data_IF_363914822091
#
_entry.id   IF_363914822091
#
_cell.length_a   1.000
_cell.length_b   1.000
_cell.length_c   1.000
_cell.angle_alpha   90.00
_cell.angle_beta   90.00
_cell.angle_gamma   90.00
#
_symmetry.space_group_name_H-M   'P 1'
#
loop_
_entity.id
_entity.type
_entity.pdbx_description
1 polymer ?
#
# COMPACT_ATOMS: atom_id res chain seq x y z
N UNK A 1 6.49 12.32 45.12
CA UNK A 1 6.46 13.53 43.78
C UNK A 1 5.58 14.99 44.21
N UNK A 2 4.25 14.80 44.69
CA UNK A 2 3.34 16.12 45.71
C UNK A 2 3.06 16.66 44.36
N UNK A 3 2.80 15.72 42.60
CA UNK A 3 2.14 16.86 41.28
C UNK A 3 0.87 17.09 41.86
N UNK A 4 0.38 18.38 41.31
CA UNK A 4 -1.01 18.76 41.34
C UNK A 4 -1.54 18.54 40.18
N UNK A 5 -2.14 17.37 40.22
CA UNK A 5 -3.02 16.94 39.27
C UNK A 5 -4.71 17.46 39.74
N UNK A 6 -5.24 17.40 38.64
CA UNK A 6 -6.59 17.49 38.87
C UNK A 6 -7.20 16.39 38.65
N UNK A 7 -6.96 15.55 40.15
CA UNK A 7 -7.87 14.29 40.01
C UNK A 7 -8.92 14.04 39.43
N UNK A 8 -10.24 14.96 39.84
CA UNK A 8 -12.11 15.01 38.94
C UNK A 8 -11.66 15.04 37.47
N UNK A 9 -10.89 15.35 36.41
CA UNK A 9 -9.94 14.52 35.70
C UNK A 9 -9.41 13.69 35.37
N UNK A 10 -9.05 12.39 36.60
CA UNK A 10 -8.72 11.08 36.25
C UNK A 10 -9.71 10.53 34.73
N UNK A 11 -8.93 9.85 33.92
CA UNK A 11 -9.46 8.45 33.25
C UNK A 11 -8.83 7.90 32.89
N UNK A 12 -9.21 6.33 32.77
CA UNK A 12 -8.32 5.20 32.34
C UNK A 12 -9.15 4.84 31.22
N UNK A 13 -8.61 4.92 30.12
CA UNK A 13 -8.86 4.61 28.76
C UNK A 13 -9.05 2.90 28.70
N UNK A 14 -9.37 2.10 29.53
CA UNK A 14 -9.69 0.90 29.91
C UNK A 14 -11.10 0.91 30.42
N UNK A 15 -11.20 2.12 30.91
CA UNK A 15 -13.14 1.93 31.47
C UNK A 15 -13.91 2.10 30.36
N UNK A 16 -14.97 1.45 30.50
CA UNK A 16 -16.10 1.42 29.67
C UNK A 16 -16.54 2.36 29.06
N UNK A 17 -16.82 3.21 30.23
CA UNK A 17 -17.66 4.99 29.92
C UNK A 17 -16.41 5.76 28.86
N UNK A 18 -15.30 5.05 28.87
CA UNK A 18 -14.16 5.91 27.90
C UNK A 18 -14.10 5.32 26.79
N UNK A 19 -13.84 4.19 26.70
CA UNK A 19 -13.44 3.32 25.34
C UNK A 19 -15.29 3.68 24.45
N UNK A 20 -16.43 3.68 25.06
CA UNK A 20 -17.78 3.84 23.61
C UNK A 20 -17.17 5.40 23.09
N UNK A 21 -16.69 5.63 23.75
CA UNK A 21 -15.75 6.95 22.45
C UNK A 21 -15.04 6.59 21.68
N UNK A 22 -14.38 6.17 21.64
CA UNK A 22 -13.19 5.51 20.71
C UNK A 22 -14.10 4.98 19.96
N UNK A 23 -15.30 3.56 20.39
CA UNK A 23 -16.09 2.85 19.25
C UNK A 23 -16.97 4.04 18.64
N UNK A 24 -17.42 4.95 19.20
CA UNK A 24 -18.26 6.09 18.64
C UNK A 24 -17.35 6.50 17.22
N UNK A 25 -15.90 7.01 17.52
CA UNK A 25 -15.21 8.01 16.87
C UNK A 25 -14.68 6.39 15.98
N UNK A 26 -14.77 5.79 16.03
CA UNK A 26 -14.65 4.61 14.77
C UNK A 26 -15.83 4.47 14.10
N UNK A 27 -17.31 3.95 14.56
CA UNK A 27 -17.95 4.59 13.49
C UNK A 27 -18.24 5.56 12.58
N UNK A 28 -17.72 6.70 13.33
CA UNK A 28 -18.07 7.65 12.94
C UNK A 28 -17.03 7.93 11.48
N UNK A 29 -15.69 7.19 11.84
CA UNK A 29 -14.93 7.31 10.64
C UNK A 29 -15.24 6.09 9.52
N UNK A 30 -15.97 4.86 10.11
CA UNK A 30 -16.31 3.95 9.34
C UNK A 30 -17.15 4.86 8.27
N UNK A 31 -18.21 5.97 8.97
CA UNK A 31 -19.04 6.50 8.34
C UNK A 31 -18.44 7.45 7.19
N UNK A 32 -17.61 7.68 7.17
CA UNK A 32 -17.11 8.64 6.29
C UNK A 32 -16.38 8.31 5.42
N UNK A 33 -16.37 9.22 4.16
CA UNK A 33 -15.04 9.24 3.53
C UNK A 33 -14.35 10.69 2.95
N UNK A 34 -13.10 10.75 2.35
CA UNK A 34 -12.78 12.27 2.38
C UNK A 34 -13.21 12.77 0.62
N UNK A 35 -13.73 14.02 1.18
CA UNK A 35 -13.65 14.38 -0.13
C UNK A 35 -12.62 15.38 -0.61
N UNK A 36 -11.79 15.13 -1.80
CA UNK A 36 -11.04 15.53 -2.41
C UNK A 36 -10.99 16.90 -2.66
N UNK A 37 -12.42 17.62 -3.20
CA UNK A 37 -12.64 18.71 -3.75
C UNK A 37 -12.55 19.78 -2.61
N UNK A 38 -13.60 19.33 -1.25
CA UNK A 38 -13.31 20.30 -0.12
C UNK A 38 -12.43 20.12 0.90
N UNK A 39 -11.65 19.38 0.35
CA UNK A 39 -10.67 18.62 1.25
C UNK A 39 -11.13 18.50 3.45
N UNK A 40 -11.97 17.36 3.47
CA UNK A 40 -13.11 17.28 4.34
C UNK A 40 -13.84 15.73 4.29
N UNK A 41 -13.49 15.32 5.41
CA UNK A 41 -14.37 14.26 5.98
C UNK A 41 -16.02 14.49 5.64
N UNK A 42 -16.85 13.29 5.09
CA UNK A 42 -18.06 13.95 4.41
C UNK A 42 -19.10 12.52 5.03
N UNK A 43 -20.17 11.94 5.26
CA UNK A 43 -20.60 10.94 4.99
C UNK A 43 -20.93 10.09 3.61
N UNK A 44 -20.60 9.19 4.71
CA UNK A 44 -20.31 8.01 3.09
C UNK A 44 -21.47 8.02 2.46
N UNK A 45 -22.88 8.16 3.40
CA UNK A 45 -23.74 8.42 2.38
C UNK A 45 -24.07 9.42 1.07
N UNK A 46 -23.08 10.29 1.15
CA UNK A 46 -23.24 11.12 0.45
C UNK A 46 -22.05 11.27 -0.74
N UNK A 47 -21.62 10.03 -0.53
CA UNK A 47 -20.74 9.70 -1.55
C UNK A 47 -21.48 9.46 -2.66
N UNK A 48 -20.78 10.15 -4.38
CA UNK A 48 -20.86 10.02 -5.28
C UNK A 48 -21.16 9.05 -5.87
N UNK A 49 -21.83 7.84 -6.39
CA UNK A 49 -21.65 6.76 -7.18
C UNK A 49 -21.73 7.04 -8.84
N UNK A 50 -21.19 6.01 -8.88
CA UNK A 50 -20.55 6.40 -10.51
C UNK A 50 -22.02 5.52 -11.17
N UNK A 51 -22.20 5.68 -12.34
CA UNK A 51 -23.73 5.72 -12.91
C UNK A 51 -23.39 3.20 -13.11
N UNK A 52 -22.38 3.20 -13.52
CA UNK A 52 -22.23 1.81 -13.69
C UNK A 52 -22.28 1.07 -12.54
N UNK A 53 -21.33 1.41 -11.36
CA UNK A 53 -21.34 0.77 -9.93
C UNK A 53 -22.99 0.48 -9.97
N UNK A 54 -23.77 1.56 -9.90
CA UNK A 54 -25.43 1.44 -9.71
C UNK A 54 -26.11 1.20 -10.30
N UNK A 55 -25.22 0.80 -11.32
CA UNK A 55 -26.39 -0.09 -12.74
C UNK A 55 -26.07 -1.65 -12.16
N UNK A 56 -25.18 -2.08 -11.32
CA UNK A 56 -24.35 -3.38 -10.86
C UNK A 56 -25.41 -3.71 -9.50
N UNK A 57 -26.35 -2.97 -8.80
CA UNK A 57 -27.35 -2.87 -7.58
C UNK A 57 -26.64 -3.01 -6.59
N UNK A 58 -27.41 -3.16 -5.36
CA UNK A 58 -26.80 -2.41 -3.78
C UNK A 58 -25.75 -2.94 -3.36
N UNK A 59 -25.33 -4.45 -3.88
CA UNK A 59 -24.40 -4.93 -3.47
C UNK A 59 -23.00 -4.25 -3.95
N UNK A 60 -22.94 -4.04 -5.22
CA UNK A 60 -21.98 -3.37 -6.07
C UNK A 60 -21.65 -2.08 -5.20
N UNK A 61 -22.84 -1.24 -5.29
CA UNK A 61 -22.88 0.13 -4.32
C UNK A 61 -22.21 0.14 -2.80
N UNK A 62 -22.42 -0.77 -2.17
CA UNK A 62 -21.99 -0.88 -0.95
C UNK A 62 -20.18 -1.31 -1.02
N UNK A 63 -20.19 -2.55 -1.82
CA UNK A 63 -18.70 -2.82 -1.99
C UNK A 63 -17.63 -0.96 -2.19
N UNK A 64 -18.14 -0.45 -3.30
CA UNK A 64 -17.62 0.99 -3.97
C UNK A 64 -17.47 1.84 -2.50
N UNK A 65 -18.78 1.87 -1.84
CA UNK A 65 -18.73 2.56 -0.59
C UNK A 65 -17.79 2.32 0.43
N UNK A 66 -17.39 0.76 0.75
CA UNK A 66 -16.59 0.32 1.63
C UNK A 66 -15.00 0.62 1.34
N UNK A 67 -15.01 0.89 -0.16
CA UNK A 67 -13.76 1.05 -0.88
C UNK A 67 -13.09 2.69 -0.24
N UNK A 68 -13.91 3.41 -0.10
CA UNK A 68 -13.81 4.99 0.17
C UNK A 68 -14.26 5.11 1.58
N UNK A 69 -14.92 4.43 2.49
CA UNK A 69 -14.36 4.67 3.67
C UNK A 69 -12.90 5.15 4.49
N UNK A 70 -13.01 6.09 5.40
CA UNK A 70 -11.87 6.45 6.10
C UNK A 70 -11.43 5.38 6.91
N UNK A 71 -12.28 4.21 7.63
CA UNK A 71 -12.17 2.75 8.16
C UNK A 71 -12.82 2.06 7.43
N UNK A 72 -11.61 1.28 6.68
CA UNK A 72 -11.60 0.21 5.76
C UNK A 72 -11.12 -1.40 6.35
N UNK A 73 -11.60 -2.70 5.60
CA UNK A 73 -10.80 -4.01 5.85
C UNK A 73 -9.85 -3.79 4.50
N UNK A 74 -8.67 -4.53 4.41
CA UNK A 74 -7.56 -4.85 3.55
C UNK A 74 -6.62 -6.03 4.45
N UNK A 75 -6.64 -6.83 3.08
CA UNK A 75 -5.45 -7.99 3.72
C UNK A 75 -3.73 -7.55 3.24
N UNK A 76 -3.28 -7.20 4.89
CA UNK A 76 -2.30 -7.16 4.93
C UNK A 76 -1.64 -8.40 5.22
N UNK A 77 -0.18 -8.21 4.62
CA UNK A 77 1.17 -8.89 5.00
C UNK A 77 1.50 -8.50 6.49
N UNK A 78 1.14 -9.38 7.42
CA UNK A 78 1.32 -8.79 8.96
C UNK A 78 2.74 -9.69 9.60
N UNK A 79 3.44 -9.51 10.46
CA UNK A 79 4.06 -10.08 11.10
C UNK A 79 3.61 -11.42 12.17
N UNK A 80 3.61 -12.40 11.72
CA UNK A 80 3.40 -13.73 12.49
C UNK A 80 4.26 -14.15 13.63
N UNK A 81 4.40 -14.18 14.92
CA UNK A 81 5.38 -15.50 15.40
C UNK A 81 4.91 -16.48 15.92
N UNK A 82 4.64 -17.37 15.53
CA UNK A 82 4.23 -18.42 15.89
C UNK A 82 4.46 -18.99 17.25
N UNK A 83 5.97 -18.87 17.77
CA UNK A 83 5.99 -19.38 19.12
C UNK A 83 5.15 -18.52 20.10
N UNK A 84 5.36 -17.06 20.06
CA UNK A 84 4.59 -16.44 20.87
C UNK A 84 2.78 -16.44 20.65
N UNK A 85 2.07 -17.17 19.21
CA UNK A 85 0.73 -17.15 18.84
C UNK A 85 0.42 -15.75 18.88
N UNK A 86 1.00 -14.76 18.07
CA UNK A 86 0.26 -13.73 17.62
C UNK A 86 0.97 -12.93 16.53
N UNK A 87 0.43 -12.31 16.21
CA UNK A 87 1.14 -10.88 15.73
C UNK A 87 1.81 -9.99 16.21
N UNK A 88 3.05 -8.99 15.53
CA UNK A 88 3.95 -8.16 15.62
C UNK A 88 3.90 -6.81 15.24
N UNK A 89 3.99 -6.38 15.77
CA UNK A 89 4.03 -4.56 15.01
C UNK A 89 5.90 -4.95 14.14
N UNK A 90 5.94 -3.76 12.92
CA UNK A 90 7.33 -3.66 12.71
C UNK A 90 8.40 -3.68 13.42
N UNK A 91 8.29 -2.72 14.78
CA UNK A 91 9.32 -2.60 15.77
C UNK A 91 9.94 -3.77 16.75
N UNK A 92 8.74 -4.80 16.62
CA UNK A 92 8.90 -5.54 17.32
C UNK A 92 9.58 -7.17 16.88
N UNK A 93 9.96 -6.56 15.32
CA UNK A 93 10.57 -7.86 14.41
C UNK A 93 12.01 -7.24 14.48
N UNK A 94 12.76 -7.92 15.05
CA UNK A 94 14.51 -7.56 15.47
C UNK A 94 14.45 -8.95 14.22
N UNK A 95 15.64 -8.31 12.87
CA UNK A 95 16.42 -9.55 12.64
C UNK A 95 15.43 -10.96 11.99
N UNK A 96 14.48 -10.34 11.35
CA UNK A 96 13.31 -11.32 11.29
C UNK A 96 12.83 -12.13 12.37
N UNK A 97 13.34 -11.88 13.41
CA UNK A 97 12.90 -12.72 14.78
C UNK A 97 12.05 -11.16 15.86
N UNK A 98 11.33 -12.24 16.81
CA UNK A 98 10.65 -11.27 17.97
C UNK A 98 11.82 -10.27 18.76
N UNK A 99 11.24 -9.39 19.04
CA UNK A 99 11.64 -8.87 19.95
C UNK A 99 12.05 -9.77 21.16
N UNK A 100 10.60 -10.22 21.50
CA UNK A 100 10.94 -10.85 22.96
C UNK A 100 10.77 -12.08 22.48
N UNK A 101 11.78 -12.67 23.02
CA UNK A 101 12.37 -14.25 23.07
C UNK A 101 13.04 -14.72 21.72
N UNK A 102 13.21 -14.12 20.77
CA UNK A 102 13.78 -13.95 19.70
C UNK A 102 13.48 -14.97 18.81
N UNK A 103 11.94 -15.04 18.72
CA UNK A 103 11.77 -16.27 17.92
C UNK A 103 11.26 -15.98 15.97
N UNK A 104 11.20 -16.86 15.33
CA UNK A 104 11.08 -16.80 14.29
C UNK A 104 9.93 -16.11 13.92
N UNK A 105 9.97 -14.76 12.96
CA UNK A 105 8.72 -14.27 12.97
C UNK A 105 8.35 -14.63 10.52
N UNK A 106 7.14 -15.06 10.37
CA UNK A 106 6.66 -15.38 9.20
C UNK A 106 5.84 -14.54 8.72
N UNK A 107 5.93 -13.97 7.47
CA UNK A 107 4.45 -12.98 7.05
C UNK A 107 3.63 -13.61 6.79
N UNK A 108 1.96 -13.11 7.16
CA UNK A 108 1.33 -13.78 7.12
C UNK A 108 -0.26 -13.20 6.12
N UNK A 109 -0.66 -13.48 4.89
CA UNK A 109 -1.79 -12.40 4.68
C UNK A 109 -2.83 -12.21 5.48
N UNK A 110 -3.61 -11.49 6.68
CA UNK A 110 -4.27 -11.60 7.51
C UNK A 110 -5.45 -9.82 7.01
N UNK A 111 -6.64 -10.21 7.42
CA UNK A 111 -7.66 -9.19 6.97
C UNK A 111 -7.02 -8.38 8.23
N UNK A 112 -6.93 -6.94 8.21
CA UNK A 112 -6.95 -5.75 9.56
C UNK A 112 -7.65 -4.47 8.90
N UNK A 113 -8.45 -3.97 9.48
CA UNK A 113 -8.63 -2.62 9.71
C UNK A 113 -7.51 -1.73 9.44
N UNK A 114 -7.71 -0.76 8.61
CA UNK A 114 -6.97 0.25 8.14
C UNK A 114 -7.34 1.67 8.69
N UNK A 115 -6.85 2.63 8.69
CA UNK A 115 -7.48 4.00 8.78
C UNK A 115 -7.24 5.39 7.70
N UNK A 116 -7.63 5.69 7.09
CA UNK A 116 -6.96 6.19 5.40
C UNK A 116 -6.88 7.75 5.86
N UNK A 117 -5.37 7.43 6.82
CA UNK A 117 -4.57 9.07 6.63
C UNK A 117 -4.03 9.44 5.82
N UNK A 118 -4.07 8.33 4.80
CA UNK A 118 -3.04 9.17 3.65
C UNK A 118 -4.08 9.99 3.03
N UNK A 119 -5.33 9.93 2.98
CA UNK A 119 -6.45 10.87 2.47
C UNK A 119 -6.02 11.88 3.29
N UNK A 120 -5.52 12.49 4.38
CA UNK A 120 -4.91 13.66 4.99
C UNK A 120 -3.70 14.03 4.46
N UNK A 121 -2.84 13.56 4.19
CA UNK A 121 -1.35 13.82 3.89
C UNK A 121 -1.23 15.13 3.50
N UNK A 122 -1.66 15.52 3.01
CA UNK A 122 -1.92 17.11 2.10
C UNK A 122 -2.07 18.18 3.21
N UNK A 123 -3.38 17.75 3.95
CA UNK A 123 -3.42 18.90 4.92
C UNK A 123 -2.44 17.97 6.31
N UNK A 124 -2.57 17.36 6.42
CA UNK A 124 -0.92 17.12 7.35
C UNK A 124 0.18 17.50 7.57
N UNK A 125 0.81 17.83 6.17
CA UNK A 125 1.53 18.63 5.62
C UNK A 125 1.49 20.06 5.84
N UNK A 126 0.55 20.62 5.38
CA UNK A 126 0.45 21.91 4.91
C UNK A 126 0.11 22.52 6.43
N UNK A 127 -1.19 21.99 7.31
CA UNK A 127 -1.06 22.58 8.75
C UNK A 127 -0.19 22.68 9.91
N UNK A 128 0.97 21.78 9.26
CA UNK A 128 2.58 22.32 10.31
C UNK A 128 2.95 23.57 10.29
N UNK A 129 2.99 24.24 9.22
CA UNK A 129 2.70 25.59 8.57
C UNK A 129 2.46 26.50 10.10
N UNK A 130 1.23 26.74 10.69
CA UNK A 130 0.78 26.80 11.73
C UNK A 130 1.02 27.35 13.05
N UNK A 131 1.55 25.65 13.04
CA UNK A 131 1.73 25.43 14.73
C UNK A 131 2.90 25.88 15.08
N UNK A 132 2.86 25.77 16.50
CA UNK A 132 4.00 27.22 17.19
C UNK A 132 4.69 25.42 17.78
N UNK A 133 5.25 24.58 17.28
CA UNK A 133 6.28 23.19 17.35
C UNK A 133 7.84 24.02 17.30
N UNK A 134 8.75 23.36 17.27
CA UNK A 134 9.56 23.43 17.02
C UNK A 134 9.97 22.39 15.56
N UNK A 135 10.96 23.12 14.54
CA UNK A 135 11.72 23.02 13.41
C UNK A 135 11.68 21.44 13.18
N UNK A 136 12.62 20.44 14.18
CA UNK A 136 12.97 19.64 14.37
C UNK A 136 11.58 19.03 14.21
N UNK A 137 10.90 19.00 15.49
CA UNK A 137 9.55 18.08 14.84
C UNK A 137 8.44 18.33 13.54
N UNK A 138 8.60 19.35 12.88
CA UNK A 138 7.85 19.37 11.86
C UNK A 138 8.37 19.43 10.53
N UNK A 139 9.75 19.17 10.82
CA UNK A 139 10.92 18.69 9.88
C UNK A 139 10.57 16.79 9.33
N UNK A 140 10.64 16.33 10.99
CA UNK A 140 10.14 14.70 11.20
C UNK A 140 9.07 14.72 10.49
N UNK A 141 7.78 15.45 10.74
CA UNK A 141 6.99 14.95 10.68
C UNK A 141 6.53 15.26 8.85
N UNK A 142 7.29 16.06 8.34
CA UNK A 142 7.07 16.62 6.93
C UNK A 142 8.31 15.00 6.35
N UNK A 143 8.95 14.48 6.44
CA UNK A 143 10.14 13.63 6.31
C UNK A 143 8.92 12.43 6.21
N UNK A 144 8.81 12.07 7.94
CA UNK A 144 7.23 10.92 7.67
C UNK A 144 6.17 11.21 6.50
N UNK A 145 5.64 11.74 6.40
CA UNK A 145 4.66 12.51 5.58
C UNK A 145 4.67 11.83 3.99
N UNK A 146 6.41 12.63 3.65
CA UNK A 146 7.17 12.20 2.57
C UNK A 146 6.32 12.49 1.27
N UNK A 147 5.52 13.45 1.06
CA UNK A 147 5.27 14.41 0.41
C UNK A 147 5.95 14.11 -1.44
N UNK A 148 5.22 13.63 -2.34
CA UNK A 148 6.78 13.36 -3.66
C UNK A 148 5.14 13.67 -4.86
N UNK A 149 5.29 14.46 -5.69
CA UNK A 149 4.63 14.99 -7.12
C UNK A 149 5.28 14.07 -8.37
N UNK A 150 4.70 13.10 -9.05
CA UNK A 150 5.29 12.62 -10.27
C UNK A 150 4.05 12.13 -10.71
N UNK A 151 4.52 11.08 -11.60
CA UNK A 151 3.45 10.09 -12.39
C UNK A 151 3.05 8.44 -12.29
N UNK A 152 2.00 8.05 -12.28
CA UNK A 152 1.74 7.02 -12.22
C UNK A 152 1.51 6.20 -13.98
N UNK A 153 2.41 5.49 -14.40
CA UNK A 153 2.17 5.01 -15.63
C UNK A 153 2.33 3.20 -15.60
N UNK A 154 1.47 3.00 -16.82
CA UNK A 154 1.00 1.51 -16.98
C UNK A 154 1.84 1.02 -18.19
N UNK A 155 2.78 -0.22 -17.33
CA UNK A 155 3.75 -0.61 -18.56
C UNK A 155 3.22 -2.17 -19.48
N UNK A 156 2.84 -2.10 -20.20
CA UNK A 156 1.67 -3.39 -21.01
C UNK A 156 2.89 -4.69 -20.48
N UNK A 157 2.07 -5.57 -20.11
CA UNK A 157 2.59 -6.95 -19.94
C UNK A 157 1.45 -8.11 -20.72
N UNK A 158 1.12 -7.72 -22.03
CA UNK A 158 0.62 -8.62 -22.46
C UNK A 158 -0.63 -9.29 -21.78
N UNK A 159 -1.96 -9.76 -22.59
CA UNK A 159 -2.61 -10.57 -21.53
C UNK A 159 -2.90 -11.66 -21.59
N UNK A 160 -2.11 -11.91 -21.04
CA UNK A 160 -2.37 -13.21 -19.94
C UNK A 160 -2.19 -15.16 -20.59
N UNK A 161 -2.46 -15.25 -21.59
CA UNK A 161 -2.52 -16.39 -22.40
C UNK A 161 -1.07 -17.11 -22.96
N UNK A 162 -0.46 -16.01 -22.97
CA UNK A 162 1.07 -17.14 -23.43
C UNK A 162 2.14 -17.49 -22.09
N UNK A 163 1.75 -17.86 -21.12
CA UNK A 163 3.08 -18.53 -20.37
C UNK A 163 4.00 -17.50 -19.97
N UNK A 164 4.07 -16.47 -20.15
CA UNK A 164 5.69 -15.98 -19.73
C UNK A 164 6.42 -15.39 -21.13
N UNK A 165 5.86 -15.50 -22.59
CA UNK A 165 6.48 -15.11 -23.14
C UNK A 165 6.48 -13.43 -23.33
N UNK A 166 7.18 -12.45 -24.29
CA UNK A 166 7.48 -11.63 -24.11
C UNK A 166 5.95 -10.86 -24.86
N UNK A 167 5.58 -9.49 -24.84
CA UNK A 167 3.98 -9.17 -25.32
C UNK A 167 4.56 -8.81 -26.79
N UNK A 168 3.74 -8.93 -27.87
CA UNK A 168 4.38 -8.61 -29.31
C UNK A 168 3.73 -6.86 -29.64
N UNK A 169 4.44 -6.42 -30.64
CA UNK A 169 4.34 -4.96 -30.56
C UNK A 169 2.58 -5.01 -31.48
N UNK A 170 2.05 -6.11 -32.23
CA UNK A 170 0.45 -5.44 -32.29
C UNK A 170 -0.11 -5.85 -31.48
N UNK A 171 0.10 -6.40 -30.25
CA UNK A 171 -0.26 -6.35 -28.71
C UNK A 171 -0.58 -5.20 -28.36
N UNK A 172 0.70 -5.00 -28.39
CA UNK A 172 0.70 -3.56 -27.81
C UNK A 172 0.45 -2.17 -28.39
N UNK A 173 0.34 -2.35 -29.97
CA UNK A 173 -0.41 -1.19 -30.71
C UNK A 173 -1.94 -1.50 -30.21
N UNK A 174 -2.35 -2.50 -30.48
CA UNK A 174 -4.36 -2.74 -29.69
C UNK A 174 -3.92 -2.08 -28.68
N UNK A 175 -3.40 -2.43 -27.51
CA UNK A 175 -3.30 -1.89 -26.39
C UNK A 175 -3.37 -0.38 -26.29
N UNK A 176 -2.56 0.40 -26.85
CA UNK A 176 -2.36 2.02 -27.25
C UNK A 176 -3.57 2.51 -27.30
N UNK A 177 -4.05 2.35 -28.37
CA UNK A 177 -5.42 2.63 -29.27
C UNK A 177 -6.39 2.30 -28.34
N UNK A 178 -6.97 1.14 -27.64
CA UNK A 178 -7.77 1.00 -27.00
C UNK A 178 -7.70 2.42 -25.60
N UNK A 179 -6.39 2.59 -25.02
CA UNK A 179 -6.21 3.50 -23.73
C UNK A 179 -6.24 4.81 -24.29
N UNK A 180 -5.91 5.17 -25.67
CA UNK A 180 -6.46 6.43 -26.01
C UNK A 180 -7.58 6.75 -26.48
N UNK A 181 -8.80 5.41 -26.34
CA UNK A 181 -10.24 5.83 -26.28
C UNK A 181 -10.87 5.64 -24.71
N UNK A 182 -10.21 4.65 -24.15
CA UNK A 182 -10.81 4.82 -22.65
C UNK A 182 -10.28 5.22 -21.92
N UNK A 183 -9.14 6.09 -21.96
CA UNK A 183 -8.35 6.83 -21.29
C UNK A 183 -7.64 5.87 -19.82
N UNK A 184 -7.16 6.51 -18.80
CA UNK A 184 -6.24 6.17 -17.93
C UNK A 184 -7.35 5.76 -17.06
N UNK A 185 -7.65 4.51 -16.67
CA UNK A 185 -8.29 3.09 -15.33
C UNK A 185 -8.22 3.51 -14.15
N UNK A 186 -8.62 3.74 -13.29
CA UNK A 186 -8.62 4.02 -11.95
C UNK A 186 -7.92 2.67 -11.35
N UNK A 187 -7.99 1.45 -11.48
CA UNK A 187 -7.52 0.20 -10.94
C UNK A 187 -6.63 -0.10 -12.21
N UNK A 188 -5.56 -0.35 -12.29
CA UNK A 188 -4.71 -1.43 -13.05
C UNK A 188 -5.32 -2.65 -13.87
N UNK A 189 -5.32 -2.77 -15.04
CA UNK A 189 -6.06 -3.61 -15.38
C UNK A 189 -4.58 -5.05 -15.68
N UNK A 190 -5.40 -6.12 -15.51
CA UNK A 190 -4.45 -7.34 -15.59
C UNK A 190 -3.13 -7.52 -16.63
N UNK A 191 -3.45 -6.60 -17.48
CA UNK A 191 -2.25 -6.77 -18.62
C UNK A 191 -1.37 -5.68 -18.22
N UNK A 192 -1.07 -4.90 -17.21
CA UNK A 192 -0.35 -3.74 -17.00
C UNK A 192 0.30 -3.83 -15.32
N UNK A 193 1.68 -3.53 -15.60
CA UNK A 193 2.13 -3.11 -14.55
C UNK A 193 2.15 -1.82 -14.18
N UNK A 194 1.25 -1.34 -13.25
CA UNK A 194 1.62 0.16 -13.20
C UNK A 194 2.69 0.54 -11.75
N UNK A 195 3.68 1.74 -12.13
CA UNK A 195 4.70 1.76 -11.67
C UNK A 195 3.98 3.74 -10.85
N UNK A 196 4.84 4.01 -9.85
CA UNK A 196 4.82 5.45 -9.94
C UNK A 196 6.21 6.35 -10.15
N UNK A 197 6.28 6.98 -10.11
CA UNK A 197 7.91 7.94 -10.30
C UNK A 197 7.60 9.34 -10.26
N UNK A 198 8.56 9.69 -9.76
CA UNK A 198 8.78 11.04 -9.45
C UNK A 198 9.72 11.42 -10.42
N UNK A 199 10.43 10.81 -11.19
CA UNK A 199 11.01 11.05 -12.35
C UNK A 199 10.35 10.68 -13.69
N UNK A 200 9.21 11.01 -14.20
CA UNK A 200 8.61 10.63 -15.28
C UNK A 200 9.57 10.98 -16.57
N UNK A 201 10.38 12.41 -16.36
CA UNK A 201 11.80 13.08 -17.04
C UNK A 201 12.84 11.73 -17.56
N UNK A 202 12.54 10.82 -17.11
CA UNK A 202 13.82 9.64 -17.25
C UNK A 202 12.98 7.98 -17.93
N UNK A 203 12.01 8.32 -17.68
CA UNK A 203 11.07 7.01 -18.81
C UNK A 203 11.97 6.49 -19.99
N UNK A 204 12.64 7.11 -20.92
CA UNK A 204 13.06 6.67 -21.86
C UNK A 204 14.52 5.62 -21.26
N UNK A 205 14.81 6.31 -20.37
CA UNK A 205 15.96 5.68 -19.74
C UNK A 205 16.14 4.20 -18.77
N UNK A 206 14.40 3.87 -18.84
CA UNK A 206 14.09 2.56 -18.16
C UNK A 206 14.13 1.31 -19.14
N UNK A 207 15.55 0.65 -18.67
CA UNK A 207 15.98 -0.61 -18.69
C UNK A 207 15.73 -1.63 -18.17
N UNK A 208 14.92 -1.52 -17.49
CA UNK A 208 14.03 -3.20 -16.68
C UNK A 208 13.28 -2.87 -15.95
N UNK A 209 12.49 -3.74 -15.04
CA UNK A 209 11.16 -3.24 -13.69
C UNK A 209 11.41 -4.16 -13.33
N UNK A 210 11.30 -3.97 -11.74
CA UNK A 210 11.17 -4.65 -10.73
C UNK A 210 9.98 -4.77 -10.02
N UNK A 211 9.76 -6.22 -9.62
CA UNK A 211 7.96 -5.83 -9.09
C UNK A 211 8.52 -6.85 -7.27
N UNK A 212 7.61 -6.36 -6.32
CA UNK A 212 8.01 -6.97 -5.25
C UNK A 212 7.29 -8.57 -5.03
N UNK A 213 8.39 -9.56 -4.19
CA UNK A 213 7.76 -10.58 -4.58
C UNK A 213 7.00 -11.40 -4.14
N UNK A 214 5.97 -10.07 -3.18
CA UNK A 214 4.75 -10.68 -3.04
C UNK A 214 3.34 -10.14 -4.20
N UNK A 215 3.97 -9.31 -5.08
CA UNK A 215 3.02 -9.10 -6.55
C UNK A 215 2.24 -10.00 -7.11
N UNK A 216 0.98 -9.65 -7.28
CA UNK A 216 -0.49 -10.51 -7.82
C UNK A 216 0.65 -11.18 -8.99
N UNK A 217 1.22 -10.22 -9.84
CA UNK A 217 1.83 -10.88 -11.02
C UNK A 217 2.74 -11.41 -11.10
N UNK A 218 3.44 -11.84 -10.08
CA UNK A 218 4.61 -12.56 -10.16
C UNK A 218 3.79 -14.56 -10.66
N UNK A 219 3.22 -14.97 -10.46
CA UNK A 219 3.08 -16.17 -10.69
C UNK A 219 2.95 -16.07 -12.35
N UNK A 220 2.31 -14.99 -12.89
CA UNK A 220 1.59 -14.92 -14.21
C UNK A 220 3.15 -14.30 -15.04
N UNK A 221 3.74 -13.82 -14.48
CA UNK A 221 5.12 -13.35 -15.10
C UNK A 221 6.27 -14.60 -15.21
N UNK A 222 5.93 -15.41 -14.31
CA UNK A 222 7.28 -16.14 -14.24
C UNK A 222 6.76 -17.37 -15.29
N UNK A 223 8.42 -17.53 -15.77
CA UNK A 223 7.89 -18.20 -17.24
C UNK A 223 8.41 -19.50 -16.64
N UNK A 224 8.24 -21.14 -17.41
CA UNK A 224 8.22 -22.38 -17.00
C UNK A 224 9.78 -22.79 -16.34
N UNK A 225 11.03 -21.84 -17.20
CA UNK A 225 12.33 -22.19 -17.04
C UNK A 225 12.91 -21.30 -15.12
N UNK A 226 12.16 -20.37 -15.38
CA UNK A 226 12.53 -19.68 -13.96
C UNK A 226 11.59 -20.07 -12.51
N UNK A 227 10.59 -20.78 -12.65
CA UNK A 227 9.52 -21.32 -11.90
C UNK A 227 10.23 -21.43 -10.75
N UNK A 228 11.34 -22.29 -10.60
CA UNK A 228 12.01 -22.74 -9.26
C UNK A 228 13.24 -22.01 -8.65
N UNK A 229 13.75 -21.11 -9.90
CA UNK A 229 14.52 -19.90 -8.78
C UNK A 229 13.18 -18.86 -8.29
N UNK A 230 12.26 -18.52 -8.95
CA UNK A 230 11.68 -17.15 -8.40
C UNK A 230 11.13 -17.89 -7.54
N UNK A 231 10.35 -18.66 -7.35
CA UNK A 231 9.83 -19.75 -5.84
C UNK A 231 10.80 -19.64 -4.75
N UNK A 232 12.21 -20.01 -5.17
CA UNK A 232 13.05 -20.07 -3.31
C UNK A 232 13.39 -18.60 -3.49
N UNK A 233 13.29 -17.62 -4.68
CA UNK A 233 13.67 -16.15 -4.06
C UNK A 233 12.57 -15.54 -3.20
N UNK A 234 11.25 -15.75 -3.69
CA UNK A 234 9.92 -15.28 -3.20
C UNK A 234 9.73 -16.44 -1.52
N UNK A 235 9.88 -16.86 -1.70
CA UNK A 235 10.37 -17.72 -0.22
C UNK A 235 11.61 -16.88 0.74
N UNK A 236 12.58 -17.15 0.12
CA UNK A 236 14.17 -16.23 1.04
C UNK A 236 12.99 -14.42 0.99
N UNK A 237 12.68 -14.09 0.69
CA UNK A 237 12.14 -13.03 0.84
C UNK A 237 10.91 -12.68 1.40
N UNK A 238 10.33 -13.79 2.02
CA UNK A 238 9.14 -14.12 3.30
C UNK A 238 9.56 -13.57 4.26
N UNK A 239 10.75 -14.28 4.51
CA UNK A 239 11.42 -14.60 5.57
C UNK A 239 12.68 -12.79 6.46
N UNK A 240 12.14 -12.34 5.10
CA UNK A 240 12.63 -10.93 5.78
C UNK A 240 11.92 -9.87 6.10
N UNK A 241 11.86 -8.99 7.35
CA UNK A 241 10.91 -8.07 7.47
C UNK A 241 11.21 -6.69 6.27
N UNK A 242 10.11 -5.65 6.32
CA UNK A 242 10.48 -5.05 5.94
C UNK A 242 11.09 -3.98 5.90
N UNK A 243 11.75 -3.76 7.15
CA UNK A 243 13.05 -3.23 7.68
C UNK A 243 14.66 -3.83 7.07
N UNK A 244 14.53 -5.16 6.67
CA UNK A 244 15.38 -5.74 6.61
C UNK A 244 15.95 -5.85 4.75
N UNK A 245 14.69 -5.12 3.95
CA UNK A 245 15.03 -5.16 2.74
C UNK A 245 15.14 -3.62 2.36
N UNK A 246 14.59 -3.04 3.33
CA UNK A 246 15.09 -1.12 3.35
C UNK A 246 16.51 -1.17 3.53
N UNK A 247 17.55 -1.67 4.40
CA UNK A 247 18.35 -1.55 4.96
C UNK A 247 19.50 -2.08 3.75
N UNK A 248 20.52 -0.65 3.44
CA UNK A 248 21.56 -0.71 2.58
C UNK A 248 22.52 -2.03 2.50
N UNK A 249 21.98 -2.96 1.25
CA UNK A 249 22.71 -4.06 1.58
C UNK A 249 24.26 -3.60 0.47
N UNK A 250 25.15 -4.58 0.70
CA UNK A 250 26.50 -4.61 -0.05
C UNK A 250 26.43 -4.89 -1.60
N UNK A 251 25.72 -6.32 -1.08
CA UNK A 251 24.71 -6.95 -2.35
C UNK A 251 23.25 -7.14 -3.07
N UNK A 252 23.18 -6.62 -3.97
CA UNK A 252 21.44 -6.30 -4.40
C UNK A 252 21.24 -7.35 -4.82
N UNK A 253 20.49 -8.40 -4.42
CA UNK A 253 19.79 -9.46 -4.56
C UNK A 253 18.20 -9.53 -5.70
N UNK A 254 18.50 -10.24 -6.98
CA UNK A 254 17.16 -10.16 -7.73
C UNK A 254 17.23 -11.81 -8.52
N UNK A 255 15.85 -11.47 -9.29
CA UNK A 255 15.85 -13.15 -10.54
C UNK A 255 14.88 -12.36 -11.24
N UNK A 256 15.37 -12.47 -12.47
CA UNK A 256 14.95 -12.24 -13.68
C UNK A 256 13.65 -13.39 -13.55
N UNK A 257 12.20 -12.77 -14.33
CA UNK A 257 10.85 -13.50 -13.58
C UNK A 257 10.58 -14.20 -15.63
N UNK A 258 11.78 -14.02 -16.43
CA UNK A 258 11.51 -14.40 -17.75
C UNK A 258 10.97 -14.11 -18.84
N UNK A 259 10.00 -12.75 -18.38
CA UNK A 259 9.23 -12.28 -19.00
C UNK A 259 9.68 -10.53 -19.03
N UNK A 260 8.98 -9.83 -20.11
CA UNK A 260 9.21 -8.60 -20.55
C UNK A 260 8.10 -8.03 -20.31
N UNK A 261 8.15 -6.48 -20.15
CA UNK A 261 6.83 -5.32 -20.07
C UNK A 261 7.44 -4.63 -21.46
N UNK A 262 6.66 -3.75 -21.50
CA UNK A 262 7.11 -2.73 -22.86
C UNK A 262 6.50 -1.84 -22.28
N UNK A 263 7.73 -0.67 -22.74
CA UNK A 263 7.45 0.88 -22.23
C UNK A 263 6.56 1.29 -22.61
N UNK A 264 5.67 2.17 -22.60
CA UNK A 264 4.72 2.67 -22.98
C UNK A 264 5.31 4.19 -24.02
N UNK A 265 6.08 4.75 -23.59
CA UNK A 265 6.80 5.76 -24.27
C UNK A 265 7.78 5.68 -25.65
N UNK A 266 8.60 4.51 -25.44
CA UNK A 266 9.17 4.40 -26.67
C UNK A 266 9.05 2.49 -27.45
N UNK A 267 8.38 1.95 -26.55
CA UNK A 267 7.95 0.81 -27.21
C UNK A 267 8.86 -0.49 -27.22
N UNK A 268 9.72 0.06 -26.16
CA UNK A 268 10.92 -1.24 -26.21
C UNK A 268 10.28 -2.02 -24.90
N UNK A 269 11.30 -3.43 -25.27
CA UNK A 269 11.32 -4.43 -24.10
C UNK A 269 11.89 -4.35 -23.14
N UNK A 270 11.72 -4.32 -21.84
CA UNK A 270 12.43 -4.22 -20.93
C UNK A 270 11.65 -5.43 -19.95
N UNK A 271 13.12 -6.19 -19.76
CA UNK A 271 12.90 -7.03 -18.33
C UNK A 271 12.22 -7.05 -17.73
N UNK A 272 11.57 -7.77 -16.86
CA UNK A 272 10.79 -7.75 -15.65
C UNK A 272 11.89 -8.71 -14.48
N UNK A 273 12.44 -8.19 -13.13
CA UNK A 273 12.92 -8.61 -12.36
C UNK A 273 11.83 -8.82 -10.88
N UNK A 274 11.75 -9.91 -9.98
CA UNK A 274 11.92 -9.39 -8.83
C UNK A 274 12.98 -9.15 -8.01
N UNK A 275 12.57 -8.54 -6.96
CA UNK A 275 13.75 -7.74 -5.92
C UNK A 275 13.34 -7.61 -4.88
N UNK A 276 13.93 -7.97 -3.35
CA UNK A 276 13.09 -7.70 -2.07
C UNK A 276 12.93 -6.12 -1.83
N UNK A 277 14.10 -5.39 -2.50
CA UNK A 277 14.15 -3.56 -2.05
C UNK A 277 12.41 -2.94 -2.21
N UNK A 278 12.11 -3.88 -3.43
CA UNK A 278 10.81 -3.38 -3.89
C UNK A 278 9.66 -3.87 -2.54
N UNK A 279 8.66 -3.16 -2.09
CA UNK A 279 8.12 -3.21 -0.92
C UNK A 279 6.51 -3.47 -1.77
N UNK A 280 6.08 -4.14 -1.82
CA UNK A 280 4.04 -4.43 -2.60
C UNK A 280 3.50 -3.74 -1.44
N UNK A 281 3.78 -2.81 -0.01
CA UNK A 281 2.84 -1.68 0.73
C UNK A 281 3.34 -0.28 0.28
N UNK A 282 4.23 -0.18 -0.97
CA UNK A 282 4.77 1.03 -1.18
C UNK A 282 4.69 1.05 -2.72
N UNK A 283 3.91 2.50 -2.97
CA UNK A 283 3.46 2.48 -4.31
C UNK A 283 2.55 1.32 -4.51
N UNK A 284 2.61 1.28 -5.91
CA UNK A 284 2.11 0.09 -6.71
C UNK A 284 2.83 -1.14 -6.74
N UNK A 285 3.78 -1.67 -5.80
CA UNK A 285 4.81 -2.50 -5.45
C UNK A 285 5.54 -3.09 -6.61
N UNK A 286 5.32 -1.99 -7.97
CA UNK A 286 6.16 -2.28 -8.94
C UNK A 286 6.98 -0.99 -9.03
N UNK A 287 7.88 -0.69 -9.80
CA UNK A 287 8.84 0.10 -9.72
C UNK A 287 9.51 -0.36 -11.73
N UNK A 288 9.83 1.09 -12.51
CA UNK A 288 10.87 1.55 -13.43
C UNK A 288 12.04 1.42 -12.96
N UNK A 289 13.13 1.13 -13.46
CA UNK A 289 14.17 1.13 -12.94
C UNK A 289 15.30 2.23 -14.16
N UNK A 290 15.71 2.90 -13.39
CA UNK A 290 16.64 4.08 -14.63
C UNK A 290 18.01 4.30 -14.14
N UNK A 291 18.81 3.25 -14.76
CA UNK A 291 20.16 3.26 -13.64
C UNK A 291 21.14 4.24 -13.94
N UNK A 292 20.78 4.92 -14.88
CA UNK A 292 21.88 6.20 -15.32
C UNK A 292 21.31 7.06 -14.43
N UNK A 293 19.95 7.24 -13.57
CA UNK A 293 20.16 8.21 -13.17
C UNK A 293 19.25 7.88 -11.79
N UNK A 294 19.13 6.88 -10.81
CA UNK A 294 19.00 6.05 -9.64
C UNK A 294 20.20 5.34 -9.15
N UNK A 295 21.12 5.88 -8.07
CA UNK A 295 22.08 4.50 -7.51
C UNK A 295 21.89 3.29 -7.08
N UNK A 296 20.63 2.93 -6.61
CA UNK A 296 20.27 1.42 -6.26
C UNK A 296 19.65 0.97 -7.80
N UNK A 297 18.99 1.33 -8.74
CA UNK A 297 19.05 0.76 -9.49
C UNK A 297 19.99 0.70 -10.97
N UNK A 298 21.39 1.56 -10.49
CA UNK A 298 22.87 1.26 -10.92
C UNK A 298 23.33 0.03 -10.28
N UNK A 299 23.52 -0.08 -8.95
CA UNK A 299 24.17 -1.01 -7.96
C UNK A 299 23.57 -2.35 -9.08
N UNK A 300 22.04 -2.18 -8.68
CA UNK A 300 21.18 -3.83 -9.35
C UNK A 300 21.87 -3.96 -11.15
N UNK A 301 21.65 -2.56 -11.28
CA UNK A 301 21.87 -2.86 -12.85
C UNK A 301 23.69 -3.73 -13.74
N UNK A 302 24.60 -2.91 -12.34
CA UNK A 302 25.91 -3.67 -12.61
C UNK A 302 25.64 -4.74 -11.89
N UNK A 303 24.89 -5.22 -11.03
CA UNK A 303 25.71 -6.95 -10.47
C UNK A 303 25.27 -7.62 -11.82
N UNK A 304 23.80 -7.64 -12.39
CA UNK A 304 23.32 -8.30 -13.04
C UNK A 304 23.43 -7.91 -14.82
N UNK A 305 24.26 -6.72 -15.13
CA UNK A 305 25.24 -6.60 -16.64
C UNK A 305 23.91 -6.08 -17.21
N UNK A 306 22.87 -5.47 -16.58
CA UNK A 306 21.79 -4.46 -17.10
C UNK A 306 22.28 -3.54 -18.21
N UNK A 307 22.11 -2.98 -19.65
CA UNK A 307 22.18 -1.37 -19.66
C UNK A 307 21.84 -0.64 -19.04
N UNK A 308 22.76 0.66 -19.53
CA UNK A 308 22.63 1.64 -18.56
C UNK A 308 22.10 2.55 -20.03
N UNK A 309 21.31 3.30 -19.93
CA UNK A 309 21.20 4.43 -20.79
C UNK A 309 21.12 5.77 -20.18
N UNK A 310 21.62 6.65 -20.45
CA UNK A 310 21.91 7.91 -19.81
C UNK A 310 20.94 8.92 -20.85
N UNK A 311 19.36 9.32 -20.32
CA UNK A 311 18.93 10.51 -20.43
C UNK A 311 18.63 12.05 -20.41
N UNK A 312 19.93 12.08 -18.90
CA UNK A 312 19.45 13.55 -18.59
C UNK A 312 20.79 13.77 -18.86
N UNK A 313 21.37 14.55 -19.57
CA UNK A 313 22.77 15.35 -19.23
C UNK A 313 23.17 15.82 -18.36
N UNK A 314 23.83 16.10 -17.61
CA UNK A 314 24.83 16.98 -16.65
C UNK A 314 25.05 18.12 -17.32
N UNK A 315 24.68 19.26 -16.67
CA UNK A 315 25.11 20.43 -16.65
C UNK A 315 26.77 21.01 -17.02
N UNK A 316 26.48 21.43 -17.53
CA UNK A 316 28.23 22.00 -18.39
C UNK A 316 28.93 22.28 -16.36
N UNK A 317 28.25 23.71 -15.72
CA UNK A 317 27.92 23.89 -14.44
C UNK A 317 28.57 23.16 -13.46
N UNK A 318 28.39 21.61 -13.04
CA UNK A 318 28.32 20.82 -12.10
C UNK A 318 29.84 20.11 -12.85
N UNK A 319 30.66 19.80 -12.43
CA UNK A 319 32.14 18.98 -12.40
C UNK A 319 31.14 17.46 -12.54
N UNK A 320 32.00 16.95 -13.63
CA UNK A 320 31.58 15.23 -13.62
C UNK A 320 32.35 14.89 -12.37
N UNK A 321 31.65 14.70 -11.35
CA UNK A 321 32.32 13.88 -9.92
C UNK A 321 32.03 12.47 -10.62
N UNK A 322 32.94 11.96 -9.82
CA UNK A 322 33.48 10.74 -9.97
C UNK A 322 31.67 9.68 -9.79
N UNK A 323 31.44 10.21 -9.61
CA UNK A 323 29.62 9.31 -9.19
C UNK A 323 29.15 8.83 -10.58
N UNK A 324 28.75 7.66 -10.29
CA UNK A 324 28.48 6.68 -11.21
C UNK A 324 26.64 6.88 -12.21
N UNK A 325 26.47 8.23 -11.63
CA UNK A 325 24.49 8.25 -11.29
C UNK A 325 24.50 9.40 -11.42
N UNK A 326 23.68 10.21 -12.16
CA UNK A 326 23.79 11.83 -12.33
C UNK A 326 21.81 12.11 -12.08
N UNK A 327 21.46 12.17 -10.42
CA UNK A 327 20.45 12.16 -9.75
C UNK A 327 19.59 13.44 -9.96
N UNK A 328 20.70 14.68 -10.75
CA UNK A 328 20.08 16.22 -10.78
C UNK A 328 18.95 16.51 -11.87
N UNK A 329 18.83 17.54 -11.44
CA UNK A 329 17.97 18.16 -12.89
C UNK A 329 18.91 18.64 -14.32
N UNK A 330 18.68 17.75 -15.87
CA UNK A 330 19.65 18.59 -16.49
C UNK A 330 18.92 18.66 -17.62
N UNK A 331 19.73 18.59 -18.89
CA UNK A 331 18.80 18.48 -20.28
C UNK A 331 18.45 17.05 -20.85
N UNK A 332 17.58 16.93 -21.54
CA UNK A 332 17.04 15.71 -22.03
C UNK A 332 17.88 15.25 -23.31
N UNK A 333 18.45 14.42 -22.98
CA UNK A 333 19.28 13.53 -24.71
C UNK A 333 18.62 11.88 -24.35
N UNK A 334 18.58 11.22 -25.53
CA UNK A 334 18.14 10.15 -26.04
C UNK A 334 16.84 9.99 -25.61
N UNK A 335 16.24 10.73 -25.94
CA UNK A 335 14.38 10.77 -25.42
C UNK A 335 13.59 11.23 -26.94
N UNK A 336 13.78 11.36 -27.62
CA UNK A 336 13.41 11.47 -29.12
C UNK A 336 12.93 12.90 -29.17
N UNK A 337 11.41 12.96 -29.23
CA UNK A 337 10.76 14.16 -28.61
C UNK A 337 10.95 15.31 -27.96
N UNK A 338 11.58 14.63 -26.90
CA UNK A 338 11.76 15.53 -25.64
C UNK A 338 13.43 16.25 -25.14
N UNK A 339 14.11 15.45 -26.89
CA UNK A 339 15.70 16.15 -26.29
C UNK A 339 15.82 17.66 -26.55
N UNK A 340 16.37 18.37 -26.01
CA UNK A 340 17.01 19.37 -25.29
C UNK A 340 15.94 20.44 -24.25
N UNK A 341 15.07 19.53 -23.97
CA UNK A 341 13.88 20.53 -22.68
C UNK A 341 14.99 20.16 -21.42
N UNK A 342 14.51 20.87 -21.04
CA UNK A 342 14.68 20.99 -19.08
C UNK A 342 13.98 19.91 -18.49
N UNK A 343 14.94 19.42 -17.82
CA UNK A 343 14.20 18.70 -16.66
C UNK A 343 12.96 19.00 -16.13
N UNK A 344 12.71 20.27 -15.53
CA UNK A 344 10.92 20.59 -15.42
C UNK A 344 10.17 20.59 -16.62
N UNK A 345 10.37 20.60 -17.67
CA UNK A 345 9.62 21.19 -18.88
C UNK A 345 9.79 19.66 -19.36
N UNK A 346 10.50 19.12 -18.97
CA UNK A 346 10.30 16.89 -19.97
C UNK A 346 9.06 16.72 -18.56
N UNK A 347 9.13 16.78 -17.51
CA UNK A 347 7.94 16.53 -16.72
C UNK A 347 6.31 17.15 -16.59
N UNK A 348 6.74 17.95 -17.00
CA UNK A 348 5.17 19.01 -17.16
C UNK A 348 4.93 18.25 -18.81
N UNK A 349 5.53 17.99 -19.69
CA UNK A 349 5.19 17.55 -20.92
C UNK A 349 5.34 16.16 -21.18
N UNK A 350 5.85 15.25 -20.30
CA UNK A 350 5.67 13.90 -20.92
C UNK A 350 4.38 13.47 -19.83
N UNK A 351 3.88 14.02 -18.22
CA UNK A 351 2.68 14.06 -18.14
C UNK A 351 1.67 13.98 -18.42
N UNK A 352 1.54 15.35 -19.36
CA UNK A 352 0.46 15.30 -20.53
C UNK A 352 0.31 14.65 -21.58
N UNK A 353 1.43 14.21 -22.05
CA UNK A 353 1.34 13.39 -23.52
C UNK A 353 1.25 11.47 -22.99
N UNK A 354 1.51 11.22 -21.88
CA UNK A 354 0.66 10.45 -20.94
C UNK A 354 -0.68 9.88 -21.00
N UNK A 355 -0.90 11.52 -20.14
CA UNK A 355 -2.70 11.36 -19.79
C UNK A 355 -3.16 11.52 -21.23
N UNK A 356 -2.80 12.10 -22.02
CA UNK A 356 -3.91 12.22 -23.51
C UNK A 356 -3.02 10.95 -24.21
N UNK A 357 -2.26 9.64 -24.10
CA UNK A 357 -2.23 8.48 -24.76
C UNK A 357 -3.12 7.81 -23.60
N UNK A 358 -3.09 7.70 -22.37
CA UNK A 358 -4.37 7.27 -21.57
C UNK A 358 -3.39 6.22 -21.17
N UNK A 359 -2.12 6.12 -21.55
CA UNK A 359 -1.06 5.17 -20.29
C UNK A 359 -0.24 5.85 -19.28
N UNK A 360 -0.95 6.90 -18.72
CA UNK A 360 -0.01 7.36 -17.23
C UNK A 360 -0.45 8.92 -17.24
N UNK A 361 -0.88 9.01 -15.49
CA UNK A 361 -1.46 10.36 -15.34
C UNK A 361 -0.63 10.99 -14.01
N UNK A 362 -0.23 12.43 -14.24
CA UNK A 362 0.04 12.85 -12.75
C UNK A 362 -0.42 12.24 -11.38
N UNK A 363 0.66 12.30 -10.55
CA UNK A 363 0.04 11.47 -9.23
C UNK A 363 0.90 12.37 -8.28
N UNK A 364 0.02 12.34 -6.69
CA UNK A 364 1.05 12.44 -5.74
C UNK A 364 1.01 11.88 -4.53
N UNK A 365 2.05 11.05 -4.65
CA UNK A 365 2.34 10.19 -3.77
C UNK A 365 3.00 10.29 -2.32
N UNK A 366 2.64 9.30 -1.18
CA UNK A 366 3.21 9.89 0.17
C UNK A 366 4.08 8.43 0.59
N UNK A 367 5.35 8.75 1.64
CA UNK A 367 5.81 7.85 2.53
C UNK A 367 4.65 7.00 3.36
N UNK A 368 3.72 8.32 4.00
CA UNK A 368 2.71 7.81 5.13
C UNK A 368 2.32 6.49 4.38
N UNK A 369 1.97 5.76 5.04
CA UNK A 369 0.83 4.54 5.17
C UNK A 369 -0.28 4.68 5.94
N UNK A 370 -1.36 4.16 5.10
CA UNK A 370 -2.53 3.86 5.83
C UNK A 370 -2.25 3.05 6.86
N UNK A 371 -2.91 3.57 8.12
CA UNK A 371 -2.61 3.17 9.45
C UNK A 371 -3.43 2.08 9.91
N UNK A 372 -2.42 0.42 10.21
CA UNK A 372 -2.74 -0.48 10.42
C UNK A 372 -3.49 -0.55 11.73
N UNK A 373 -4.80 -0.93 12.25
CA UNK A 373 -5.57 -0.49 13.30
C UNK A 373 -5.75 -1.51 14.05
N UNK A 374 -5.91 -3.00 13.31
CA UNK A 374 -5.72 -3.60 13.99
C UNK A 374 -5.11 -4.43 15.30
N UNK A 375 -5.43 -5.57 16.28
CA UNK A 375 -4.74 -6.10 17.16
C UNK A 375 -5.67 -7.29 17.22
N UNK A 376 -4.46 -8.41 16.96
CA UNK A 376 -4.91 -9.64 17.35
C UNK A 376 -4.63 -10.01 19.02
N UNK A 377 -5.07 -9.17 19.67
CA UNK A 377 -5.46 -9.31 20.94
C UNK A 377 -6.60 -9.54 22.16
N UNK A 378 -6.35 -9.83 23.42
CA UNK A 378 -7.83 -9.86 23.96
C UNK A 378 -7.71 -8.36 25.24
N UNK A 379 -7.16 -7.70 25.55
CA UNK A 379 -6.97 -6.90 25.81
C UNK A 379 -6.82 -5.51 25.05
N UNK A 380 -8.05 -5.29 24.22
CA UNK A 380 -7.71 -4.02 23.49
C UNK A 380 -9.86 -3.77 23.22
N UNK A 381 -9.77 -2.40 23.17
CA UNK A 381 -11.28 -2.00 22.38
C UNK A 381 -11.72 -2.62 21.59
N UNK A 382 -13.08 -3.57 21.98
CA UNK A 382 -13.60 -3.99 20.55
C UNK A 382 -14.01 -3.65 19.45
N UNK A 383 -14.05 -3.60 18.33
CA UNK A 383 -14.12 -3.19 17.46
C UNK A 383 -15.77 -2.93 17.36
N UNK A 384 -16.29 -2.20 16.86
CA UNK A 384 -18.08 -1.98 17.10
C UNK A 384 -18.69 -2.41 15.57
N UNK A 385 -18.24 -3.41 14.95
CA UNK A 385 -18.36 -4.00 13.78
C UNK A 385 -18.82 -4.97 13.73
N UNK A 386 -20.35 -5.85 12.59
CA UNK A 386 -20.82 -7.11 12.70
C UNK A 386 -20.63 -7.40 11.05
N UNK A 387 -20.17 -8.57 11.00
CA UNK A 387 -20.21 -9.51 10.10
C UNK A 387 -21.23 -10.11 9.70
N UNK A 388 -21.63 -9.56 8.60
CA UNK A 388 -23.52 -10.53 8.55
C UNK A 388 -23.05 -11.94 7.87
N UNK A 389 -23.51 -13.09 8.46
CA UNK A 389 -23.29 -14.57 7.95
C UNK A 389 -25.00 -15.29 7.82
N UNK A 390 -24.59 -15.86 7.10
CA UNK A 390 -25.49 -16.77 6.12
C UNK A 390 -26.07 -17.84 6.92
N UNK A 391 -26.85 -18.42 6.90
CA UNK A 391 -27.83 -19.62 7.82
C UNK A 391 -26.54 -20.72 7.62
N UNK A 392 -25.68 -21.05 7.50
CA UNK A 392 -24.53 -22.11 7.56
C UNK A 392 -23.29 -21.46 8.27
N UNK A 393 -23.19 -19.46 8.55
CA UNK A 393 -22.73 -19.18 9.56
C UNK A 393 -21.45 -18.59 8.50
N UNK A 394 -21.13 -18.71 7.29
CA UNK A 394 -20.33 -18.15 6.18
C UNK A 394 -20.63 -16.53 6.48
N UNK A 395 -19.72 -15.69 6.43
CA UNK A 395 -19.90 -14.62 6.10
C UNK A 395 -20.35 -13.90 4.64
N UNK A 396 -21.61 -13.38 4.68
CA UNK A 396 -21.81 -12.79 2.87
C UNK A 396 -20.77 -11.73 2.50
N UNK A 397 -19.64 -10.83 2.93
CA UNK A 397 -19.48 -10.26 2.99
C UNK A 397 -20.08 -8.68 3.07
N UNK A 398 -21.45 -9.02 3.74
CA UNK A 398 -21.94 -7.50 4.45
C UNK A 398 -21.35 -7.40 5.47
N UNK A 399 -20.89 -5.86 5.98
CA UNK A 399 -20.77 -5.56 6.98
C UNK A 399 -21.40 -4.02 7.67
N UNK A 400 -21.77 -3.75 9.17
CA UNK A 400 -21.95 -2.54 8.93
C UNK A 400 -21.69 -2.46 10.63
N UNK A 401 -21.60 -1.44 11.07
CA UNK A 401 -21.89 -0.75 12.80
C UNK A 401 -22.68 -1.35 13.31
N UNK A 402 -22.49 -1.32 14.68
CA UNK A 402 -22.95 -1.67 15.87
C UNK A 402 -24.05 -0.39 16.10
N UNK A 403 -24.91 -0.33 16.27
CA UNK A 403 -25.94 1.01 16.67
C UNK A 403 -25.46 1.68 17.84
N UNK A 404 -25.35 3.07 17.65
CA UNK A 404 -25.20 3.69 18.48
C UNK A 404 -25.84 3.50 20.13
N UNK A 405 -26.98 3.15 19.95
CA UNK A 405 -27.33 3.16 20.91
C UNK A 405 -27.21 1.94 21.73
N UNK A 406 -26.27 0.79 21.65
CA UNK A 406 -26.01 -0.77 21.44
C UNK A 406 -24.26 -0.39 22.07
N UNK A 407 -23.64 1.26 21.87
CA UNK A 407 -22.40 0.97 22.46
C UNK A 407 -22.32 1.10 24.07
N UNK A 408 -21.50 1.07 24.42
CA UNK A 408 -20.43 -0.15 23.71
C UNK A 408 -20.30 -1.06 23.68
N UNK A 409 -20.03 -1.86 22.86
CA UNK A 409 -19.32 -3.13 22.54
C UNK A 409 -18.52 -3.17 23.94
N UNK A 410 -18.18 -4.26 25.33
CA UNK A 410 -17.62 -4.37 26.04
C UNK A 410 -17.03 -5.97 25.77
N UNK A 411 -15.89 -6.39 26.65
CA UNK A 411 -15.23 -7.26 26.32
C UNK A 411 -15.65 -8.32 26.90
N UNK A 412 -16.13 -9.28 26.51
CA UNK A 412 -16.68 -10.34 26.93
C UNK A 412 -15.61 -11.27 28.42
N UNK A 413 -16.22 -11.86 28.93
CA UNK A 413 -15.53 -12.60 30.27
C UNK A 413 -15.01 -13.91 29.39
N UNK A 414 -14.26 -14.09 29.55
CA UNK A 414 -12.83 -15.22 28.71
C UNK A 414 -11.90 -15.33 30.06
N UNK A 415 -12.37 -17.22 30.27
CA UNK A 415 -11.17 -17.56 31.21
C UNK A 415 -10.02 -18.27 30.85
N UNK A 416 -10.08 -18.36 29.51
CA UNK A 416 -8.15 -18.32 28.84
C UNK A 416 -8.07 -17.19 28.01
N UNK A 417 -7.38 -16.01 27.88
CA UNK A 417 -6.77 -15.06 26.67
C UNK A 417 -5.70 -15.36 26.45
N UNK A 418 -5.12 -16.39 26.36
CA UNK A 418 -4.05 -16.81 26.05
C UNK A 418 -4.12 -16.94 24.05
N UNK A 419 -3.46 -16.66 23.66
CA UNK A 419 -2.90 -17.00 22.15
C UNK A 419 -3.24 -18.08 22.51
N UNK A 420 -3.88 -19.06 21.07
CA UNK A 420 -3.79 -20.62 20.88
C UNK A 420 -3.03 -21.35 20.00
N UNK A 421 -2.37 -20.50 18.81
CA UNK A 421 -1.21 -20.78 18.09
C UNK A 421 -1.46 -20.69 16.64
N UNK A 422 -2.89 -20.28 16.46
CA UNK A 422 -3.46 -19.92 15.67
C UNK A 422 -3.88 -18.25 14.99
N UNK A 423 -3.93 -17.80 13.79
CA UNK A 423 -3.81 -16.86 13.25
C UNK A 423 -5.04 -15.23 14.31
N UNK A 424 -5.72 -16.46 14.54
CA UNK A 424 -7.35 -15.96 15.13
C UNK A 424 -7.03 -15.32 16.31
N UNK A 425 -7.55 -14.21 16.66
CA UNK A 425 -7.40 -12.99 17.94
C UNK A 425 -8.14 -14.03 19.28
N UNK A 426 -7.70 -13.71 20.42
CA UNK A 426 -8.63 -14.07 21.70
C UNK A 426 -10.09 -14.49 21.93
N UNK A 427 -10.81 -13.41 21.23
CA UNK A 427 -11.82 -12.85 21.29
C UNK A 427 -12.74 -13.78 20.34
N UNK A 428 -12.01 -14.67 19.39
CA UNK A 428 -12.39 -15.36 18.19
C UNK A 428 -13.14 -16.78 19.43
N UNK A 429 -12.87 -16.95 20.81
CA UNK A 429 -12.88 -17.85 21.72
C UNK A 429 -14.26 -17.51 22.58
N UNK A 430 -14.84 -16.19 22.36
CA UNK A 430 -16.26 -15.50 22.88
C UNK A 430 -17.46 -16.73 23.05
N UNK A 431 -18.12 -16.40 23.87
CA UNK A 431 -19.01 -16.76 24.07
C UNK A 431 -20.10 -16.53 22.80
N UNK A 432 -21.15 -17.96 22.47
CA UNK A 432 -21.78 -17.94 21.04
C UNK A 432 -22.60 -16.47 21.27
N UNK A 433 -23.37 -16.51 22.75
CA UNK A 433 -24.08 -15.49 22.93
C UNK A 433 -23.39 -13.31 22.87
N UNK A 434 -22.11 -13.76 22.88
CA UNK A 434 -21.68 -11.99 22.66
C UNK A 434 -21.22 -12.72 21.13
N UNK A 435 -20.44 -13.52 20.81
CA UNK A 435 -19.87 -13.51 19.07
C UNK A 435 -20.79 -13.24 18.22
N UNK A 436 -21.45 -13.90 18.42
CA UNK A 436 -22.96 -14.47 17.09
C UNK A 436 -24.24 -13.33 17.71
N UNK A 437 -24.51 -12.22 17.55
CA UNK A 437 -25.53 -11.61 18.14
C UNK A 437 -26.60 -11.65 17.02
N UNK A 438 -27.77 -11.24 16.96
CA UNK A 438 -28.63 -11.12 16.12
C UNK A 438 -29.40 -9.94 16.20
N UNK A 439 -29.41 -9.20 15.32
CA UNK A 439 -30.00 -7.68 15.29
C UNK A 439 -31.22 -7.72 14.07
N UNK A 440 -32.32 -7.25 14.66
CA UNK A 440 -33.28 -7.03 13.74
C UNK A 440 -33.82 -8.06 12.29
N UNK A 441 -33.58 -9.66 13.15
CA UNK A 441 -33.24 -10.68 12.89
C UNK A 441 -32.80 -11.34 11.66
N UNK A 442 -31.29 -10.78 11.60
CA UNK A 442 -30.30 -11.27 10.92
C UNK A 442 -28.92 -11.62 11.73
N UNK A 443 -28.89 -12.41 11.66
CA UNK A 443 -27.25 -13.30 12.54
C UNK A 443 -26.27 -12.46 12.03
N UNK A 444 -25.47 -11.88 13.14
CA UNK A 444 -23.86 -11.44 12.82
C UNK A 444 -22.87 -12.27 13.39
N UNK A 445 -22.02 -11.67 12.82
CA UNK A 445 -20.38 -12.21 14.10
C UNK A 445 -19.87 -10.89 14.02
N UNK A 446 -19.51 -10.54 15.65
CA UNK A 446 -18.39 -9.53 15.87
C UNK A 446 -17.25 -9.83 14.94
N UNK A 447 -16.80 -8.56 14.85
CA UNK A 447 -15.20 -8.65 14.51
C UNK A 447 -14.66 -8.90 16.20
N UNK A 448 -13.32 -9.77 15.68
CA UNK A 448 -12.41 -10.76 16.69
C UNK A 448 -11.32 -9.79 17.16
N UNK A 449 -10.85 -8.52 16.10
CA UNK A 449 -9.67 -7.84 16.60
C UNK A 449 -10.09 -6.75 17.47
N UNK A 450 -8.99 -6.31 18.33
CA UNK A 450 -9.49 -4.89 19.18
C UNK A 450 -8.52 -3.92 18.64
N UNK A 451 -8.92 -2.77 18.85
CA UNK A 451 -8.11 -1.71 18.53
C UNK A 451 -6.79 -1.96 19.26
N UNK A 452 -5.63 -0.66 18.89
CA UNK A 452 -4.38 -0.69 19.67
C UNK A 452 -4.57 0.40 20.47
N UNK A 453 -3.74 0.12 21.66
CA UNK A 453 -3.67 1.23 22.72
C UNK A 453 -3.37 2.64 22.73
N UNK A 454 -3.01 2.89 21.54
CA UNK A 454 -3.61 4.31 21.03
C UNK A 454 -4.56 5.24 19.95
N UNK A 455 -5.39 4.07 20.31
CA UNK A 455 -6.75 4.24 20.30
C UNK A 455 -7.50 5.19 21.15
N UNK A 456 -7.56 4.91 22.47
CA UNK A 456 -7.75 5.60 23.78
C UNK A 456 -6.91 6.65 23.74
#
# INVERSE_FOLDING_TARGET
LGFSYDWDRELATTDVEYFRWTQWIFLTLFDTWFDHEQQRGRPIAELPIPHEVAMQGNSAVRQYQDEHRLAYQSDALVNWCPALGTVLANEEVIDGKSERGSHPVVRMPLRQWMLRITAYADRLERDLEGLTWSESIKTMQREWIGRSTGAEVDFFIGSGDNGGSAPTAEAFAAWQQQRSASGFPRKPDSDVLRIYTTRPDTLFGATYMVIAPEHPAVSRLTTPEQQAAVQAYCEQAASKSDRDRMEEKKDKTGVFTGSYAINPINGEQVPVWIADYVLISYGTGAIMAVPAHDTRDWEFAKQFDIPVIEVVARPDSEAADDEPCFTGNGTAINSGTYNGLSTPEFKQRIAADLATAGTGRQAVNYKLRDWLFSRQRFWGEPFPILHEVDADGQPTGAIRGVPESQLPVDLPHLDDYKPHGRPEPPLAKAPDEWLYPVIDGIRYRRETNTMPQWAG
#
